data_IF_585966458111
#
_entry.id   IF_585966458111
#
_cell.length_a   1.000
_cell.length_b   1.000
_cell.length_c   1.000
_cell.angle_alpha   90.00
_cell.angle_beta   90.00
_cell.angle_gamma   90.00
#
_symmetry.space_group_name_H-M   'P 1'
#
loop_
_entity.id
_entity.type
_entity.pdbx_description
1 polymer ?
#
# COMPACT_ATOMS: atom_id res chain seq x y z
N UNK A 1 26.50 26.14 23.57
CA UNK A 1 27.64 24.48 24.41
C UNK A 1 27.83 24.11 22.96
N UNK A 2 29.56 24.25 22.88
CA UNK A 2 30.12 23.51 21.29
C UNK A 2 29.97 22.15 21.24
N UNK A 3 29.47 21.05 22.41
CA UNK A 3 28.78 19.95 22.37
C UNK A 3 27.45 19.80 21.37
N UNK A 4 26.69 20.57 21.82
CA UNK A 4 25.23 21.08 20.77
C UNK A 4 25.51 21.24 19.20
N UNK A 5 26.09 22.07 18.89
CA UNK A 5 26.72 22.33 17.63
C UNK A 5 27.07 21.38 17.03
N UNK A 6 28.41 20.54 17.40
CA UNK A 6 28.93 19.57 17.22
C UNK A 6 28.21 18.40 17.03
N UNK A 7 26.95 17.74 17.81
CA UNK A 7 26.11 16.96 17.53
C UNK A 7 25.14 17.23 16.26
N UNK A 8 24.67 18.31 16.49
CA UNK A 8 23.82 19.22 15.02
C UNK A 8 24.93 18.92 13.62
N UNK A 9 25.64 18.98 13.89
CA UNK A 9 26.32 19.19 12.77
C UNK A 9 26.67 18.07 11.88
N UNK A 10 26.91 16.93 13.19
CA UNK A 10 27.03 15.39 12.48
C UNK A 10 25.78 14.74 12.52
N UNK A 11 24.20 15.62 12.64
CA UNK A 11 22.96 15.19 11.96
C UNK A 11 23.23 15.70 10.84
N UNK A 12 23.04 16.46 10.68
CA UNK A 12 23.20 17.47 9.28
C UNK A 12 23.87 16.76 8.23
N UNK A 13 25.05 15.85 8.64
CA UNK A 13 25.89 15.22 7.30
C UNK A 13 25.62 14.16 7.29
N UNK A 14 25.03 13.83 8.33
CA UNK A 14 24.24 12.20 8.07
C UNK A 14 22.95 12.21 6.93
N UNK A 15 22.00 13.22 7.68
CA UNK A 15 20.81 13.30 6.79
C UNK A 15 21.45 13.91 5.47
N UNK A 16 22.06 15.06 5.28
CA UNK A 16 22.24 15.39 4.17
C UNK A 16 22.77 14.31 3.39
N UNK A 17 23.69 13.40 3.70
CA UNK A 17 24.44 12.20 2.65
C UNK A 17 23.98 11.53 2.41
N UNK A 18 22.93 11.08 3.60
CA UNK A 18 21.16 10.31 3.04
C UNK A 18 20.56 10.45 1.89
N UNK A 19 19.98 11.82 2.19
CA UNK A 19 18.90 12.92 1.27
C UNK A 19 19.57 12.91 -0.35
N UNK A 20 20.99 13.26 0.14
CA UNK A 20 21.84 13.36 -1.41
C UNK A 20 22.03 12.04 -2.52
N UNK A 21 22.20 10.51 -1.58
CA UNK A 21 22.20 9.83 -2.08
C UNK A 21 21.05 9.13 -2.88
N UNK A 22 19.86 9.60 -1.57
CA UNK A 22 18.50 9.55 -2.83
C UNK A 22 18.11 10.41 -4.13
N UNK A 23 18.50 11.31 -3.63
CA UNK A 23 17.93 12.57 -4.63
C UNK A 23 19.19 11.91 -6.14
N UNK A 24 20.42 11.40 -5.54
CA UNK A 24 21.33 10.98 -7.04
C UNK A 24 20.71 9.74 -7.59
N UNK A 25 20.33 8.89 -6.91
CA UNK A 25 19.11 7.55 -7.76
C UNK A 25 18.84 8.05 -8.30
N UNK A 26 17.42 9.36 -7.77
CA UNK A 26 16.46 9.27 -8.49
C UNK A 26 16.71 10.08 -9.72
N UNK A 27 18.07 10.65 -9.77
CA UNK A 27 18.45 11.96 -10.85
C UNK A 27 19.38 10.92 -11.55
N UNK A 28 20.53 10.18 -11.38
CA UNK A 28 21.28 9.51 -12.22
C UNK A 28 20.84 8.08 -12.45
N UNK A 29 19.74 7.61 -12.04
CA UNK A 29 19.39 6.23 -11.72
C UNK A 29 18.35 6.14 -12.70
N UNK A 30 18.48 5.57 -14.10
CA UNK A 30 16.81 5.10 -15.12
C UNK A 30 16.24 3.50 -14.02
N UNK A 31 14.99 3.71 -14.19
CA UNK A 31 14.05 2.79 -13.53
C UNK A 31 14.21 1.84 -14.48
N UNK A 32 14.23 0.45 -14.01
CA UNK A 32 13.95 -0.43 -15.24
C UNK A 32 12.41 -0.91 -14.97
N UNK A 33 11.77 -0.65 -15.60
CA UNK A 33 10.22 -0.71 -15.93
C UNK A 33 10.23 -2.83 -16.28
N UNK A 34 9.79 -3.07 -15.37
CA UNK A 34 9.17 -4.47 -15.35
C UNK A 34 7.47 -5.00 -15.38
N UNK A 35 7.20 -5.77 -16.33
CA UNK A 35 5.67 -5.97 -15.87
C UNK A 35 5.15 -6.54 -14.97
N UNK A 36 4.58 -6.50 -14.48
CA UNK A 36 4.46 -7.53 -13.02
C UNK A 36 2.84 -7.74 -12.72
N UNK A 37 2.87 -8.71 -13.30
CA UNK A 37 1.44 -9.67 -12.98
C UNK A 37 0.90 -10.01 -12.18
N UNK A 38 0.10 -9.59 -11.31
CA UNK A 38 -0.81 -9.61 -10.29
C UNK A 38 -1.79 -10.58 -10.51
N UNK A 39 -2.09 -11.83 -9.51
CA UNK A 39 -3.14 -12.61 -10.01
C UNK A 39 -4.22 -12.43 -8.96
N UNK A 40 -5.17 -11.72 -9.26
CA UNK A 40 -6.49 -11.74 -8.95
C UNK A 40 -7.56 -12.68 -8.60
N UNK A 41 -7.56 -12.87 -7.39
CA UNK A 41 -9.20 -14.08 -7.32
C UNK A 41 -10.27 -13.31 -7.26
N UNK A 42 -10.88 -13.54 -8.36
CA UNK A 42 -12.31 -12.79 -8.49
C UNK A 42 -13.41 -13.64 -7.29
N UNK A 43 -14.03 -12.94 -6.70
CA UNK A 43 -14.99 -13.55 -5.51
C UNK A 43 -16.23 -14.52 -6.70
N UNK A 44 -16.56 -15.68 -6.47
CA UNK A 44 -17.58 -16.01 -7.54
C UNK A 44 -19.02 -15.26 -7.37
N UNK A 45 -19.15 -14.67 -8.53
CA UNK A 45 -20.24 -14.26 -8.45
C UNK A 45 -21.24 -15.18 -8.62
N UNK A 46 -21.92 -15.95 -7.26
CA UNK A 46 -22.66 -17.12 -6.90
C UNK A 46 -23.01 -17.33 -5.72
N UNK A 47 -23.01 -16.40 -4.77
CA UNK A 47 -23.80 -16.69 -3.96
C UNK A 47 -25.07 -15.58 -4.08
N UNK A 48 -25.51 -16.82 -4.63
CA UNK A 48 -27.42 -16.63 -5.05
C UNK A 48 -27.91 -16.00 -3.80
N UNK A 49 -28.25 -13.99 -3.71
CA UNK A 49 -29.01 -14.11 -2.86
C UNK A 49 -30.26 -14.53 -2.71
N UNK A 50 -30.16 -15.77 -1.87
CA UNK A 50 -31.74 -16.26 -2.11
C UNK A 50 -32.28 -15.45 -1.27
N UNK A 51 -33.63 -15.12 -2.27
CA UNK A 51 -35.02 -14.36 -1.94
C UNK A 51 -35.33 -15.22 -0.48
N UNK A 52 -35.09 -14.60 0.73
CA UNK A 52 -35.70 -15.32 1.98
C UNK A 52 -36.98 -14.51 1.98
N UNK A 53 -37.82 -14.49 1.49
CA UNK A 53 -39.30 -13.63 1.23
C UNK A 53 -39.88 -14.86 0.65
N UNK A 54 -39.71 -16.12 0.37
CA UNK A 54 -40.66 -17.72 0.24
C UNK A 54 -41.16 -18.31 1.35
N UNK A 55 -40.09 -18.48 2.18
CA UNK A 55 -40.57 -19.52 3.06
C UNK A 55 -41.58 -18.66 4.25
N UNK A 56 -41.79 -17.51 4.36
CA UNK A 56 -42.77 -17.19 5.16
C UNK A 56 -44.49 -16.98 4.62
N UNK A 57 -44.33 -17.20 2.85
CA UNK A 57 -45.71 -17.40 2.21
C UNK A 57 -46.56 -18.55 2.12
N UNK A 58 -45.82 -20.14 2.35
CA UNK A 58 -46.34 -21.45 3.02
C UNK A 58 -46.98 -21.81 3.99
N UNK A 59 -46.30 -20.78 4.79
CA UNK A 59 -47.35 -21.03 6.45
C UNK A 59 -48.75 -20.42 6.53
N UNK A 60 -48.97 -19.33 5.44
CA UNK A 60 -50.07 -18.59 5.69
C UNK A 60 -51.05 -19.34 4.90
N UNK A 61 -51.04 -20.58 3.86
CA UNK A 61 -52.16 -21.01 3.26
C UNK A 61 -52.43 -22.15 4.05
N UNK A 62 -53.83 -22.01 4.08
CA UNK A 62 -54.75 -22.57 4.96
C UNK A 62 -55.20 -24.36 4.54
#
# INVERSE_FOLDING_TARGET
>A
MPTLVRLLTILALVCGTIYGIMAALVYFVEPTRTEVTVPVTLPEVGEEAEPAATDGLSELRP
#
